data_IF_914492805422
#
_entry.id   IF_914492805422
#
_cell.length_a   1.000
_cell.length_b   1.000
_cell.length_c   1.000
_cell.angle_alpha   90.00
_cell.angle_beta   90.00
_cell.angle_gamma   90.00
#
_symmetry.space_group_name_H-M   'P 1'
#
loop_
_entity.id
_entity.type
_entity.pdbx_description
1 polymer ?
#
# COMPACT_ATOMS: atom_id res chain seq x y z
N UNK A 1 23.67 16.65 -2.15
CA UNK A 1 23.81 15.75 -3.70
C UNK A 1 22.71 17.45 -3.89
N UNK A 2 21.64 17.84 -3.62
CA UNK A 2 20.76 19.06 -3.84
C UNK A 2 20.76 19.48 -5.45
N UNK A 3 21.96 19.37 -5.79
CA UNK A 3 22.29 20.25 -6.94
C UNK A 3 22.42 19.30 -7.69
N UNK A 4 22.83 18.14 -7.80
CA UNK A 4 23.45 17.17 -8.91
C UNK A 4 21.77 15.66 -8.97
N UNK A 5 20.85 15.66 -8.16
CA UNK A 5 19.48 14.88 -8.26
C UNK A 5 18.43 15.80 -7.83
N UNK A 6 17.74 15.76 -8.71
CA UNK A 6 16.20 16.14 -8.54
C UNK A 6 15.34 15.60 -8.26
N UNK A 7 14.73 14.35 -8.49
CA UNK A 7 14.27 13.30 -8.26
C UNK A 7 14.75 12.32 -6.92
N UNK A 8 13.81 12.39 -6.10
CA UNK A 8 13.98 11.40 -4.69
C UNK A 8 12.79 10.60 -4.56
N UNK A 9 12.98 9.63 -3.52
CA UNK A 9 11.77 8.64 -3.27
C UNK A 9 12.27 8.56 -2.04
N UNK A 10 10.95 8.20 -1.28
CA UNK A 10 11.24 8.23 0.73
C UNK A 10 11.46 6.46 0.55
N UNK A 11 10.42 6.25 0.90
CA UNK A 11 10.87 4.39 1.34
C UNK A 11 10.05 3.85 0.19
N UNK A 12 11.16 2.43 0.11
CA UNK A 12 11.05 1.43 -0.94
C UNK A 12 9.63 0.19 -0.74
N UNK A 13 9.52 0.42 -1.53
CA UNK A 13 7.84 -0.40 -1.41
C UNK A 13 6.79 -0.58 -0.46
N UNK A 14 6.70 0.69 0.46
CA UNK A 14 6.09 1.19 1.73
C UNK A 14 4.99 0.34 2.06
N UNK A 15 4.29 -0.17 0.80
CA UNK A 15 2.74 -1.18 0.96
C UNK A 15 3.31 -2.61 1.24
N UNK A 16 4.16 -2.48 1.05
CA UNK A 16 4.74 -4.57 1.65
C UNK A 16 4.54 -4.49 3.29
N UNK A 17 4.57 -3.37 3.82
CA UNK A 17 4.49 -3.18 5.28
C UNK A 17 3.03 -3.93 5.75
N UNK A 18 1.81 -3.81 4.62
CA UNK A 18 0.37 -4.28 4.75
C UNK A 18 0.22 -6.06 5.71
N UNK A 19 1.33 -6.50 5.04
CA UNK A 19 1.52 -8.41 5.64
C UNK A 19 1.96 -8.35 6.40
N UNK A 20 0.81 -8.56 7.57
CA UNK A 20 1.09 -8.63 9.14
C UNK A 20 0.78 -9.95 9.52
N UNK A 21 0.65 -10.96 8.74
CA UNK A 21 0.66 -12.56 8.79
C UNK A 21 1.84 -13.02 8.67
N UNK A 22 3.17 -12.12 8.30
CA UNK A 22 4.18 -12.87 8.45
C UNK A 22 5.22 -11.38 8.60
N UNK A 23 6.82 -12.28 9.38
CA UNK A 23 7.90 -11.83 10.10
C UNK A 23 8.29 -10.74 8.97
N UNK A 24 8.69 -11.17 7.76
CA UNK A 24 9.80 -10.46 6.93
C UNK A 24 9.33 -9.49 5.87
N UNK A 25 8.24 -9.08 5.69
CA UNK A 25 8.09 -7.77 5.11
C UNK A 25 7.92 -6.69 6.16
N UNK A 26 7.18 -6.88 7.44
CA UNK A 26 7.10 -5.65 8.92
C UNK A 26 8.11 -5.24 8.87
N UNK A 27 9.30 -6.84 9.01
CA UNK A 27 10.71 -6.14 9.66
C UNK A 27 11.96 -5.62 8.46
N UNK A 28 11.52 -5.63 7.76
CA UNK A 28 12.45 -5.50 6.51
C UNK A 28 12.06 -3.49 5.78
N UNK A 29 10.59 -3.50 6.26
CA UNK A 29 10.12 -2.01 5.87
C UNK A 29 10.55 -1.11 6.76
N UNK A 30 10.00 -1.50 8.11
CA UNK A 30 9.46 -0.57 9.22
C UNK A 30 10.65 -1.30 10.51
N UNK A 31 11.29 -2.27 10.32
CA UNK A 31 12.20 -2.70 11.80
C UNK A 31 11.16 -3.05 12.53
N UNK A 32 9.82 -3.69 12.08
CA UNK A 32 9.26 -4.23 13.78
C UNK A 32 9.34 -5.70 13.80
N UNK A 33 9.22 -5.95 14.91
CA UNK A 33 9.22 -7.57 15.45
C UNK A 33 8.30 -7.68 16.00
N UNK A 34 7.63 -8.29 15.92
CA UNK A 34 6.17 -8.59 17.17
C UNK A 34 6.20 -9.40 17.78
N UNK A 35 5.93 -9.42 19.35
CA UNK A 35 6.27 -9.60 20.29
C UNK A 35 5.29 -11.05 20.57
N UNK A 36 5.47 -12.18 20.92
CA UNK A 36 4.71 -13.32 21.53
C UNK A 36 2.99 -13.15 22.19
N UNK A 37 1.92 -13.12 21.33
CA UNK A 37 0.80 -13.09 21.56
C UNK A 37 0.58 -11.18 21.30
N UNK A 38 1.38 -10.75 20.89
CA UNK A 38 0.74 -9.30 20.16
C UNK A 38 -0.09 -9.21 19.29
N UNK A 39 -1.44 -8.52 19.57
CA UNK A 39 -2.24 -8.49 17.88
C UNK A 39 -1.20 -7.64 16.84
N UNK A 40 -1.00 -8.36 15.75
CA UNK A 40 -0.54 -7.48 14.87
C UNK A 40 -0.79 -7.03 14.03
N UNK A 41 -2.37 -6.79 13.29
CA UNK A 41 -2.69 -6.27 12.83
C UNK A 41 -2.32 -4.67 13.16
N UNK A 42 -2.99 -4.11 14.34
CA UNK A 42 -3.33 -2.60 14.74
C UNK A 42 -1.43 -2.26 15.24
N UNK A 43 -0.61 -3.05 15.26
CA UNK A 43 0.41 -3.41 15.68
C UNK A 43 1.32 -2.74 14.31
N UNK A 44 0.79 -3.29 13.37
CA UNK A 44 1.20 -3.35 11.61
C UNK A 44 0.79 -1.74 10.84
N UNK A 45 -0.36 -1.63 11.40
CA UNK A 45 -1.18 -0.20 10.79
C UNK A 45 -0.42 1.23 11.49
N UNK A 46 -0.09 1.09 13.11
CA UNK A 46 0.60 1.88 13.68
C UNK A 46 2.35 1.97 13.51
N UNK A 47 2.87 0.76 12.93
CA UNK A 47 3.97 1.05 12.37
C UNK A 47 3.99 1.84 11.11
N UNK A 48 3.33 1.21 10.00
CA UNK A 48 3.18 2.27 9.04
C UNK A 48 2.54 3.22 9.04
N UNK A 49 1.99 3.80 10.03
CA UNK A 49 1.63 5.61 10.33
C UNK A 49 2.88 6.28 10.42
N UNK A 50 3.88 5.58 11.64
CA UNK A 50 4.93 6.01 11.59
C UNK A 50 6.01 6.03 10.34
N UNK A 51 5.86 5.27 9.59
CA UNK A 51 6.73 5.47 8.07
C UNK A 51 6.46 6.67 7.24
N UNK A 52 4.38 6.72 7.32
CA UNK A 52 4.04 7.71 6.53
C UNK A 52 4.27 9.15 7.15
N UNK A 53 4.35 9.50 8.37
CA UNK A 53 4.99 10.16 8.90
C UNK A 53 6.21 10.75 8.62
N UNK A 54 7.25 9.84 8.79
CA UNK A 54 8.71 10.33 8.48
C UNK A 54 8.67 10.09 7.29
N UNK A 55 8.30 9.69 6.18
CA UNK A 55 8.06 9.85 4.77
C UNK A 55 7.74 11.64 4.68
N UNK A 56 6.62 12.23 4.88
CA UNK A 56 5.91 13.39 4.89
C UNK A 56 6.99 14.46 5.44
N UNK A 57 7.75 13.77 6.75
CA UNK A 57 8.69 14.91 7.25
C UNK A 57 9.84 15.05 6.75
N UNK A 58 10.34 13.92 5.96
CA UNK A 58 11.61 14.13 4.75
C UNK A 58 11.31 14.38 3.50
N UNK A 59 9.84 14.63 2.96
CA UNK A 59 9.56 15.62 1.65
C UNK A 59 9.42 17.52 2.38
N UNK A 60 9.02 17.38 3.39
CA UNK A 60 9.15 18.95 3.99
C UNK A 60 10.62 19.66 4.27
N UNK A 61 11.22 18.58 4.67
CA UNK A 61 12.97 18.92 5.02
C UNK A 61 13.75 19.10 3.34
N UNK A 62 13.17 18.26 2.44
CA UNK A 62 13.98 18.00 0.37
C UNK A 62 13.40 19.46 0.57
N UNK A 63 12.07 20.12 0.66
CA UNK A 63 11.85 21.18 0.24
C UNK A 63 12.18 22.26 0.98
N UNK A 64 12.41 22.35 2.27
CA UNK A 64 13.40 23.64 2.91
C UNK A 64 14.70 23.53 2.58
N UNK A 65 15.23 22.70 1.96
CA UNK A 65 17.13 22.54 1.38
C UNK A 65 16.60 23.03 0.07
N UNK A 66 15.56 22.97 -0.72
CA UNK A 66 15.64 23.05 -1.88
C UNK A 66 14.63 22.96 -2.74
N UNK A 67 13.46 24.17 -2.89
CA UNK A 67 11.88 23.79 -3.04
C UNK A 67 12.11 23.47 -4.55
N UNK A 68 12.94 23.00 -5.49
CA UNK A 68 12.96 22.36 -6.48
C UNK A 68 13.11 21.21 -6.89
N UNK A 69 13.32 20.43 -5.85
CA UNK A 69 13.50 18.69 -5.74
C UNK A 69 12.03 18.40 -5.80
N UNK A 70 12.06 16.97 -6.30
CA UNK A 70 10.63 16.53 -6.79
C UNK A 70 10.52 14.89 -5.59
N UNK A 71 9.85 14.59 -4.71
CA UNK A 71 10.09 13.52 -3.95
C UNK A 71 9.08 13.01 -3.89
N UNK A 72 9.21 11.48 -4.36
CA UNK A 72 7.93 10.74 -4.72
C UNK A 72 7.76 9.70 -3.74
N UNK A 73 6.92 9.04 -3.18
CA UNK A 73 6.46 7.68 -3.18
C UNK A 73 6.94 6.51 -3.66
N UNK A 74 6.98 5.09 -3.12
CA UNK A 74 7.84 4.24 -3.76
C UNK A 74 6.67 3.08 -3.53
N UNK A 75 5.63 2.65 -4.53
CA UNK A 75 5.01 1.05 -4.25
C UNK A 75 5.26 0.14 -4.74
N UNK A 76 4.71 -1.17 -4.30
CA UNK A 76 4.79 -2.16 -4.73
C UNK A 76 3.47 -2.63 -5.62
N UNK A 77 3.42 -2.36 -6.81
CA UNK A 77 2.29 -2.50 -7.41
C UNK A 77 1.72 -3.39 -8.27
N UNK A 78 1.13 -4.53 -7.48
CA UNK A 78 0.79 -6.10 -7.77
C UNK A 78 -0.82 -6.01 -8.47
N UNK A 79 -1.19 -5.35 -9.27
CA UNK A 79 -2.68 -5.31 -9.78
C UNK A 79 -3.31 -6.41 -8.87
N UNK A 80 -4.48 -6.44 -8.38
CA UNK A 80 -5.61 -8.14 -8.16
C UNK A 80 -6.72 -7.93 -9.01
N UNK A 81 -6.56 -8.82 -9.46
CA UNK A 81 -8.08 -8.57 -10.32
C UNK A 81 -8.81 -9.86 -9.63
N UNK A 82 -10.78 -9.40 -10.07
CA UNK A 82 -11.19 -10.56 -9.47
C UNK A 82 -11.54 -11.50 -10.74
N UNK A 83 -11.19 -13.13 -9.97
CA UNK A 83 -11.13 -14.26 -10.92
C UNK A 83 -12.34 -14.44 -11.50
N UNK A 84 -13.14 -13.91 -11.65
CA UNK A 84 -14.35 -14.13 -12.19
C UNK A 84 -15.58 -12.78 -12.47
N UNK A 85 -16.48 -12.43 -13.22
CA UNK A 85 -17.17 -11.45 -13.18
C UNK A 85 -18.53 -11.59 -12.12
N UNK A 86 -17.98 -12.48 -10.49
CA UNK A 86 -19.36 -12.46 -9.85
C UNK A 86 -19.25 -11.28 -9.01
N UNK A 87 -20.17 -10.87 -8.84
CA UNK A 87 -20.40 -9.29 -8.26
C UNK A 87 -18.99 -9.31 -6.40
N UNK A 88 -19.18 -10.76 -5.94
CA UNK A 88 -18.54 -10.84 -5.00
C UNK A 88 -17.04 -11.11 -5.27
N UNK A 89 -16.35 -11.12 -6.16
CA UNK A 89 -15.02 -11.63 -6.98
C UNK A 89 -14.64 -9.85 -7.03
N UNK A 90 -15.76 -9.49 -7.59
CA UNK A 90 -15.34 -7.98 -7.95
C UNK A 90 -15.33 -7.27 -6.93
N UNK A 91 -16.08 -7.29 -6.20
CA UNK A 91 -15.98 -6.54 -4.55
C UNK A 91 -14.88 -6.90 -3.51
N UNK A 92 -14.52 -8.27 -4.05
CA UNK A 92 -13.31 -8.56 -3.16
C UNK A 92 -11.96 -8.26 -3.84
N UNK A 93 -12.01 -7.76 -5.22
CA UNK A 93 -11.06 -7.50 -6.12
C UNK A 93 -10.75 -5.87 -5.16
N UNK A 94 -11.55 -5.13 -5.53
CA UNK A 94 -11.91 -3.99 -4.87
C UNK A 94 -11.25 -3.60 -3.68
N UNK A 95 -11.39 -4.39 -2.56
CA UNK A 95 -11.11 -4.68 -1.25
C UNK A 95 -9.89 -5.10 -1.19
N UNK A 96 -9.30 -5.74 -1.65
CA UNK A 96 -7.87 -6.52 -2.03
C UNK A 96 -6.76 -4.90 -2.61
N UNK A 97 -7.35 -4.33 -3.81
CA UNK A 97 -6.83 -3.08 -3.73
C UNK A 97 -6.95 -1.75 -2.82
N UNK A 98 -8.29 -1.99 -2.45
CA UNK A 98 -8.15 -0.97 -0.63
C UNK A 98 -7.16 -1.09 -0.22
N UNK A 99 -6.89 -2.46 0.42
CA UNK A 99 -5.72 -2.88 1.31
C UNK A 99 -4.27 -2.61 1.17
N UNK A 100 -4.18 -2.81 -0.06
CA UNK A 100 -2.53 -2.48 -0.89
C UNK A 100 -2.32 -1.21 -1.29
N UNK A 101 -3.35 -0.07 -1.32
CA UNK A 101 -2.86 0.75 -1.89
C UNK A 101 -3.32 2.21 -1.19
N UNK A 102 -3.78 1.97 -0.15
CA UNK A 102 -4.08 2.87 1.02
C UNK A 102 -3.19 4.20 1.21
N UNK A 103 -2.14 3.42 1.21
CA UNK A 103 -0.92 4.18 1.24
C UNK A 103 -0.48 5.57 0.47
N UNK A 104 -0.59 5.30 -0.81
CA UNK A 104 -0.88 6.19 -2.06
C UNK A 104 -2.05 6.88 -1.72
N UNK A 105 -3.04 6.98 -1.05
CA UNK A 105 -3.70 8.00 -0.42
C UNK A 105 -3.30 8.55 0.22
N UNK A 106 -2.43 8.08 1.62
CA UNK A 106 -2.16 8.81 2.26
C UNK A 106 -0.83 10.13 2.12
N UNK A 107 0.06 9.07 0.88
CA UNK A 107 1.02 10.00 0.50
C UNK A 107 0.78 10.78 -0.58
N UNK A 108 -0.14 11.29 -1.30
CA UNK A 108 -0.36 11.67 -2.23
C UNK A 108 -1.68 13.26 -1.59
N UNK A 109 -2.49 12.58 -0.77
CA UNK A 109 -3.41 13.54 -0.18
C UNK A 109 -3.12 14.01 1.01
N UNK A 110 -2.32 13.42 1.83
CA UNK A 110 -2.06 13.71 3.06
C UNK A 110 -3.05 13.46 4.46
N UNK A 111 -4.00 12.41 4.18
CA UNK A 111 -5.03 12.19 4.98
C UNK A 111 -5.25 10.44 4.64
N UNK A 112 -6.11 9.92 5.76
CA UNK A 112 -6.44 8.43 5.47
C UNK A 112 -7.54 8.49 4.94
N UNK A 113 -7.85 7.71 3.60
CA UNK A 113 -9.22 6.90 3.18
C UNK A 113 -10.31 6.63 4.05
N UNK A 114 -11.22 7.39 3.59
CA UNK A 114 -12.72 6.88 4.44
C UNK A 114 -12.77 5.51 4.67
N UNK A 115 -12.34 4.28 3.54
CA UNK A 115 -12.77 3.08 3.17
C UNK A 115 -11.50 2.24 4.44
N UNK A 116 -10.73 2.92 4.60
CA UNK A 116 -9.27 1.82 5.93
C UNK A 116 -10.20 2.68 7.15
N UNK A 117 -10.67 3.97 7.30
CA UNK A 117 -11.03 4.18 8.60
C UNK A 117 -12.21 3.45 9.00
N UNK A 118 -13.08 3.35 8.04
CA UNK A 118 -14.71 1.96 8.14
C UNK A 118 -13.92 0.35 8.83
N UNK A 119 -13.10 0.41 8.10
CA UNK A 119 -12.02 -1.04 8.09
C UNK A 119 -11.57 -1.01 9.31
N UNK A 120 -11.32 -0.31 10.46
CA UNK A 120 -10.08 -0.10 11.54
C UNK A 120 -11.35 0.03 12.46
N UNK A 121 -13.09 0.54 12.01
CA UNK A 121 -13.68 0.79 13.06
C UNK A 121 -14.73 -0.43 12.96
N UNK A 122 -14.71 -1.56 12.15
CA UNK A 122 -15.07 -2.55 11.96
C UNK A 122 -14.55 -3.89 12.84
N UNK A 123 -12.87 -3.50 12.78
CA UNK A 123 -11.64 -4.58 13.32
C UNK A 123 -11.97 -4.39 14.93
N UNK A 124 -12.56 -2.91 15.23
CA UNK A 124 -12.70 -2.62 16.75
C UNK A 124 -11.06 -1.79 17.41
N UNK A 125 -9.96 -1.54 16.31
CA UNK A 125 -9.18 -0.67 16.90
C UNK A 125 -9.09 1.00 16.34
N UNK A 126 -8.27 1.93 16.61
CA UNK A 126 -7.70 2.57 16.08
C UNK A 126 -6.66 3.01 16.54
N UNK A 127 -5.80 4.22 15.63
CA UNK A 127 -4.53 4.68 15.70
C UNK A 127 -3.68 5.43 16.60
N UNK A 128 -2.92 5.76 16.99
CA UNK A 128 -2.47 7.09 17.70
C UNK A 128 -1.60 8.10 16.80
N UNK A 129 -2.67 8.90 16.55
CA UNK A 129 -2.52 9.78 15.34
C UNK A 129 -2.85 11.41 16.11
N UNK A 130 -1.26 12.03 16.34
CA UNK A 130 -1.12 13.54 16.73
C UNK A 130 -1.79 14.10 15.98
N UNK A 131 -2.10 15.01 16.54
CA UNK A 131 -2.40 16.80 15.43
C UNK A 131 -0.88 17.16 14.64
N UNK A 132 0.06 16.50 15.26
CA UNK A 132 1.28 17.25 15.15
C UNK A 132 1.67 16.04 13.58
N UNK A 133 1.34 14.80 13.60
CA UNK A 133 0.92 13.83 12.31
C UNK A 133 0.29 14.77 11.13
N UNK A 134 -0.62 15.02 11.70
CA UNK A 134 -1.46 14.91 10.57
C UNK A 134 -1.39 16.23 9.68
N UNK A 135 -1.12 17.30 10.41
CA UNK A 135 -0.33 18.25 10.09
C UNK A 135 1.17 17.94 9.11
N UNK A 136 2.23 17.00 9.86
CA UNK A 136 3.04 16.35 8.73
C UNK A 136 2.38 16.21 7.38
N UNK A 137 1.68 15.08 7.46
CA UNK A 137 1.46 14.09 6.23
C UNK A 137 0.45 15.30 5.41
N UNK A 138 -0.26 16.33 5.87
CA UNK A 138 -1.18 17.35 5.03
C UNK A 138 0.21 18.17 4.07
N UNK A 139 0.89 18.55 5.16
CA UNK A 139 2.34 19.35 4.29
C UNK A 139 3.11 18.84 4.09
N UNK A 140 3.41 17.19 4.27
CA UNK A 140 4.69 16.94 3.08
C UNK A 140 3.87 15.34 2.10
N UNK A 141 2.96 16.35 1.57
CA UNK A 141 2.92 15.25 0.29
C UNK A 141 3.63 15.12 -1.05
N UNK A 142 3.51 14.00 -1.48
CA UNK A 142 4.70 13.86 -2.44
C UNK A 142 4.41 14.40 -4.01
N UNK A 143 4.96 14.96 -4.64
CA UNK A 143 5.20 15.46 -5.78
C UNK A 143 4.73 14.71 -7.10
N UNK A 144 5.35 13.11 -6.74
CA UNK A 144 4.97 12.10 -8.00
C UNK A 144 4.64 10.48 -7.62
N UNK A 145 4.46 9.52 -7.80
CA UNK A 145 4.31 8.20 -7.48
C UNK A 145 5.43 7.29 -8.60
N UNK A 146 6.48 6.84 -7.71
CA UNK A 146 6.58 6.04 -8.27
C UNK A 146 6.38 4.38 -8.07
N UNK A 147 6.40 3.43 -8.81
CA UNK A 147 6.33 2.08 -8.42
C UNK A 147 6.64 0.86 -8.50
N UNK A 148 7.53 -0.06 -8.36
CA UNK A 148 7.56 -1.63 -8.94
C UNK A 148 6.40 -2.02 -9.37
N UNK A 149 7.08 -2.92 -10.69
CA UNK A 149 5.97 -3.83 -10.96
C UNK A 149 6.42 -5.21 -11.45
N UNK A 150 6.23 -6.32 -11.07
CA UNK A 150 6.30 -7.66 -11.12
C UNK A 150 5.31 -8.60 -11.79
N UNK A 151 4.49 -8.24 -11.57
CA UNK A 151 3.18 -9.25 -12.02
C UNK A 151 1.71 -9.09 -11.53
N UNK A 152 0.91 -9.58 -11.55
CA UNK A 152 -0.44 -9.44 -11.02
C UNK A 152 -0.91 -10.61 -10.51
N UNK A 153 -1.91 -10.55 -9.73
CA UNK A 153 -3.06 -11.21 -8.89
C UNK A 153 -4.09 -11.58 -9.16
N UNK A 154 -4.85 -12.21 -8.43
CA UNK A 154 -6.15 -12.84 -9.07
C UNK A 154 -6.61 -12.92 -7.29
N UNK A 155 -7.96 -12.75 -7.01
CA UNK A 155 -8.86 -12.97 -5.67
C UNK A 155 -9.82 -13.56 -6.34
N UNK A 156 -10.64 -14.20 -5.22
CA UNK A 156 -12.05 -15.13 -5.43
C UNK A 156 -12.56 -14.99 -4.19
N UNK A 157 -13.87 -14.44 -3.88
CA UNK A 157 -14.77 -14.32 -3.03
C UNK A 157 -14.76 -15.84 -2.34
N UNK A 158 -14.55 -16.29 -1.34
CA UNK A 158 -15.13 -17.56 -0.07
C UNK A 158 -16.66 -17.24 0.32
N UNK A 159 -17.25 -18.41 0.90
CA UNK A 159 -18.65 -18.19 1.91
C UNK A 159 -17.97 -18.26 3.22
N UNK A 160 -16.89 -18.42 3.07
CA UNK A 160 -16.40 -18.33 4.36
C UNK A 160 -15.90 -16.97 5.29
N UNK A 161 -15.99 -15.97 3.88
CA UNK A 161 -15.59 -14.70 4.21
C UNK A 161 -16.86 -13.98 3.28
N UNK A 162 -18.10 -13.88 4.36
CA UNK A 162 -19.36 -12.84 4.21
C UNK A 162 -19.19 -11.52 4.16
N UNK A 163 -17.98 -10.75 4.73
CA UNK A 163 -17.37 -8.99 4.57
C UNK A 163 -16.63 -9.12 3.83
N UNK A 164 -16.41 -9.98 2.52
CA UNK A 164 -15.01 -9.61 1.23
C UNK A 164 -13.88 -8.82 1.77
N UNK A 165 -13.30 -8.88 3.42
CA UNK A 165 -12.48 -8.51 3.97
C UNK A 165 -11.48 -9.49 3.31
N UNK A 166 -10.50 -8.72 2.44
CA UNK A 166 -9.32 -9.10 1.74
C UNK A 166 -8.13 -9.37 3.09
N UNK A 167 -7.85 -11.15 2.69
CA UNK A 167 -6.17 -11.21 3.33
C UNK A 167 -5.60 -11.99 2.39
N UNK A 168 -4.33 -11.21 2.30
CA UNK A 168 -3.13 -11.60 1.05
C UNK A 168 -3.03 -13.43 1.19
N UNK A 169 -3.14 -13.72 2.31
CA UNK A 169 -2.76 -15.38 2.64
C UNK A 169 -3.32 -16.42 2.19
N UNK A 170 -4.89 -15.54 2.35
CA UNK A 170 -6.25 -16.62 2.23
C UNK A 170 -6.84 -16.36 1.25
N UNK A 171 -7.07 -14.92 0.63
CA UNK A 171 -7.44 -14.56 -1.06
C UNK A 171 -7.11 -14.59 -1.95
N UNK A 172 -5.82 -14.78 -1.79
CA UNK A 172 -4.93 -14.99 -3.87
C UNK A 172 -5.41 -16.06 -4.46
N UNK A 173 -5.64 -15.94 -5.22
CA UNK A 173 -5.78 -16.97 -6.02
C UNK A 173 -4.63 -17.10 -7.65
N UNK A 174 -4.40 -18.20 -8.61
CA UNK A 174 -3.71 -18.18 -9.32
C UNK A 174 -4.85 -18.14 -10.75
N UNK A 175 -4.40 -16.54 -11.57
CA UNK A 175 -5.03 -16.29 -12.67
C UNK A 175 -4.54 -17.28 -13.75
N UNK A 176 -5.55 -18.46 -14.84
CA UNK A 176 -5.80 -18.68 -14.93
C UNK A 176 -5.13 -18.60 -16.73
N UNK A 177 -4.84 -17.15 -16.68
CA UNK A 177 -5.22 -16.36 -18.00
C UNK A 177 -3.66 -16.06 -18.47
N UNK A 178 -3.18 -16.35 -17.73
CA UNK A 178 -1.64 -15.78 -17.64
C UNK A 178 -0.84 -16.78 -17.21
N UNK A 179 0.88 -16.89 -17.85
CA UNK A 179 1.88 -17.77 -17.60
C UNK A 179 2.30 -17.40 -16.90
N UNK A 180 2.91 -18.63 -16.05
CA UNK A 180 4.01 -18.30 -14.62
C UNK A 180 5.50 -18.14 -15.07
N UNK A 181 6.63 -17.44 -14.72
CA UNK A 181 7.78 -17.66 -14.53
C UNK A 181 8.00 -19.00 -13.93
N UNK A 182 9.64 -19.50 -14.37
CA UNK A 182 9.59 -20.32 -12.40
C UNK A 182 10.01 -20.03 -11.17
N UNK A 183 9.57 -19.11 -10.82
CA UNK A 183 9.76 -18.50 -9.93
C UNK A 183 8.01 -18.44 -9.28
N UNK A 184 7.22 -18.85 -9.88
CA UNK A 184 5.86 -19.04 -10.24
C UNK A 184 5.35 -17.55 -10.24
N UNK A 185 5.76 -16.91 -10.50
CA UNK A 185 4.99 -15.16 -10.88
C UNK A 185 4.43 -15.22 -12.20
N UNK A 186 3.03 -14.59 -12.16
CA UNK A 186 2.25 -14.40 -13.01
C UNK A 186 2.87 -13.42 -13.99
N UNK A 187 3.13 -13.61 -15.04
CA UNK A 187 3.75 -12.63 -16.06
C UNK A 187 2.45 -12.01 -16.66
N UNK A 188 2.36 -10.57 -16.51
CA UNK A 188 1.51 -10.19 -16.88
C UNK A 188 1.58 -8.41 -17.70
N UNK A 189 2.39 -8.57 -18.85
CA UNK A 189 2.52 -7.22 -19.79
C UNK A 189 1.38 -6.33 -19.42
N UNK A 190 0.02 -6.87 -19.73
CA UNK A 190 -1.09 -5.87 -20.01
C UNK A 190 -1.44 -5.20 -18.13
N UNK A 191 -0.95 -5.91 -17.34
CA UNK A 191 -1.16 -5.05 -16.09
C UNK A 191 -0.26 -4.13 -15.78
N UNK A 192 0.86 -3.87 -16.42
CA UNK A 192 1.55 -2.47 -16.44
C UNK A 192 1.07 -1.19 -16.93
N UNK A 193 0.32 -1.74 -17.97
CA UNK A 193 -0.98 -0.68 -18.67
C UNK A 193 -1.94 -0.42 -17.85
N UNK A 194 -2.83 -1.88 -17.29
CA UNK A 194 -3.72 -1.15 -15.86
C UNK A 194 -3.37 -0.45 -15.40
N UNK A 195 -1.83 -0.91 -14.36
CA UNK A 195 -1.47 0.10 -13.40
C UNK A 195 -0.96 1.43 -13.44
N UNK A 196 -0.82 1.35 -14.73
CA UNK A 196 -0.41 2.93 -15.39
C UNK A 196 -1.97 4.17 -15.26
N UNK A 197 -2.61 3.00 -15.89
CA UNK A 197 -4.27 3.56 -16.05
C UNK A 197 -5.31 3.94 -14.59
N UNK A 198 -4.72 3.02 -13.54
CA UNK A 198 -5.04 3.34 -12.42
C UNK A 198 -4.48 4.21 -11.53
N UNK A 199 -2.97 3.86 -11.53
CA UNK A 199 -2.73 5.41 -10.72
C UNK A 199 -3.07 6.73 -11.57
N UNK A 200 -3.33 6.90 -12.85
CA UNK A 200 -3.76 8.26 -13.24
C UNK A 200 -5.25 8.46 -13.60
N UNK A 201 -6.13 7.66 -12.74
CA UNK A 201 -7.75 7.78 -12.88
C UNK A 201 -7.67 8.14 -11.38
N UNK A 202 -6.91 7.51 -10.73
CA UNK A 202 -7.27 8.17 -8.88
C UNK A 202 -6.39 9.28 -8.86
N UNK A 203 -5.11 9.80 -8.88
CA UNK A 203 -4.24 10.59 -8.33
C UNK A 203 -4.10 11.35 -9.45
#
# INVERSE_FOLDING_TARGET
YQHKVKYWMTFNEINNQANFHEDFAPFTNSGLKYLPDEDREPVMYQAAHYELVASALAVKAAREINPALQIGCMIAMCPIYPLTCAPDDMMMAMNAMHRRYWFTDVHVRGRYPQHLLNYFARRGFTLDITEADRQALTEGCVDYIGFSYYMSFATKATEDNPLLDYDETTSLVSNPYVKKSDWGWQIDPVGLRYSLNWFWDHY
#
